data_IF_960479656832
#
_entry.id   IF_960479656832
#
_cell.length_a   1.000
_cell.length_b   1.000
_cell.length_c   1.000
_cell.angle_alpha   90.00
_cell.angle_beta   90.00
_cell.angle_gamma   90.00
#
_symmetry.space_group_name_H-M   'P 1'
#
loop_
_entity.id
_entity.type
_entity.pdbx_description
1 polymer ?
#
# COMPACT_ATOMS: atom_id res chain seq x y z
N UNK A 1 -14.04 -42.71 16.93
CA UNK A 1 -13.97 -42.41 15.47
C UNK A 1 -13.65 -40.93 15.26
N UNK A 2 -13.21 -40.48 14.21
CA UNK A 2 -12.32 -39.35 13.44
C UNK A 2 -13.45 -38.50 13.23
N UNK A 3 -13.55 -37.28 13.66
CA UNK A 3 -12.26 -35.81 13.10
C UNK A 3 -12.67 -35.08 13.51
N UNK A 4 -11.61 -33.68 14.18
CA UNK A 4 -10.89 -33.20 13.04
C UNK A 4 -10.70 -32.28 12.34
N UNK A 5 -11.91 -31.28 12.48
CA UNK A 5 -11.82 -29.61 11.59
C UNK A 5 -12.63 -29.42 12.44
N UNK A 6 -12.17 -27.96 12.96
CA UNK A 6 -13.09 -26.92 13.19
C UNK A 6 -12.21 -25.30 13.77
N UNK A 7 -10.70 -25.90 14.70
CA UNK A 7 -10.50 -24.47 14.89
C UNK A 7 -9.01 -24.09 14.22
N UNK A 8 -9.06 -24.48 12.94
CA UNK A 8 -8.16 -24.08 11.89
C UNK A 8 -8.34 -23.03 11.05
N UNK A 9 -9.92 -22.37 10.81
CA UNK A 9 -10.38 -21.12 9.81
C UNK A 9 -9.92 -19.86 10.56
N UNK A 10 -9.43 -19.55 11.39
CA UNK A 10 -9.32 -18.46 11.91
C UNK A 10 -7.70 -17.80 12.44
N UNK A 11 -6.92 -18.89 12.15
CA UNK A 11 -5.04 -18.64 12.29
C UNK A 11 -4.64 -18.54 11.00
N UNK A 12 -4.94 -17.85 9.68
CA UNK A 12 -4.11 -17.78 8.31
C UNK A 12 -4.97 -15.94 8.16
N UNK A 13 -4.71 -14.86 9.31
CA UNK A 13 -4.27 -14.05 8.91
C UNK A 13 -3.29 -13.76 9.81
N UNK A 14 -2.34 -14.13 9.05
CA UNK A 14 -1.10 -13.89 9.11
C UNK A 14 -1.04 -12.16 8.68
N UNK A 15 -0.52 -11.71 9.93
CA UNK A 15 -0.68 -9.87 9.15
C UNK A 15 0.67 -9.87 8.64
N UNK A 16 0.67 -10.44 7.24
CA UNK A 16 1.50 -10.13 6.19
C UNK A 16 2.52 -8.77 6.40
N UNK A 17 3.70 -8.40 6.33
CA UNK A 17 4.51 -7.40 6.82
C UNK A 17 5.14 -7.06 5.49
N UNK A 18 4.90 -5.79 5.27
CA UNK A 18 5.52 -5.28 3.84
C UNK A 18 6.91 -4.51 4.38
N UNK A 19 8.30 -4.21 3.32
CA UNK A 19 9.18 -3.51 3.70
C UNK A 19 9.21 -2.46 2.53
N UNK A 20 9.20 -1.20 3.37
CA UNK A 20 9.14 -0.02 2.25
C UNK A 20 10.93 -0.22 1.64
N UNK A 21 10.64 -0.58 0.13
CA UNK A 21 12.28 -0.63 -0.55
C UNK A 21 12.80 0.79 -1.61
N UNK A 22 13.58 1.15 -1.65
CA UNK A 22 14.36 1.69 -3.09
C UNK A 22 15.34 1.05 -3.78
N UNK A 23 14.79 1.08 -5.15
CA UNK A 23 15.13 0.02 -6.04
C UNK A 23 15.15 1.14 -6.94
N UNK A 24 16.23 0.06 -8.31
CA UNK A 24 15.66 1.29 -9.38
C UNK A 24 14.56 0.73 -10.26
N UNK A 25 13.86 1.76 -10.94
CA UNK A 25 12.45 1.26 -11.69
C UNK A 25 12.59 0.20 -12.78
N UNK A 26 13.82 0.36 -13.19
CA UNK A 26 14.26 -1.36 -14.59
C UNK A 26 14.38 -2.08 -13.84
N UNK A 27 14.60 -2.24 -12.49
CA UNK A 27 14.92 -3.52 -11.53
C UNK A 27 13.31 -3.92 -10.57
N UNK A 28 12.71 -3.19 -10.70
CA UNK A 28 11.08 -2.92 -10.13
C UNK A 28 10.21 -3.56 -11.51
N UNK A 29 10.22 -2.86 -12.45
CA UNK A 29 9.63 -3.21 -13.78
C UNK A 29 9.88 -4.37 -14.44
N UNK A 30 11.36 -4.82 -14.57
CA UNK A 30 11.64 -6.08 -14.99
C UNK A 30 11.45 -5.73 -16.63
N UNK A 31 10.43 -6.62 -17.40
CA UNK A 31 10.04 -6.42 -18.74
C UNK A 31 8.88 -5.82 -19.25
N UNK A 32 7.88 -5.53 -18.01
CA UNK A 32 6.68 -5.04 -17.69
C UNK A 32 5.91 -3.72 -18.34
N UNK A 33 5.32 -3.52 -18.79
CA UNK A 33 4.72 -1.37 -18.89
C UNK A 33 4.92 -1.07 -18.08
N UNK A 34 5.13 0.21 -17.41
CA UNK A 34 4.82 1.33 -16.53
C UNK A 34 3.80 2.43 -17.06
N UNK A 35 3.35 3.29 -16.66
CA UNK A 35 2.98 4.54 -17.19
C UNK A 35 3.17 5.46 -15.34
N UNK A 36 3.84 6.80 -15.72
CA UNK A 36 3.41 7.90 -14.44
C UNK A 36 1.63 7.86 -14.46
N UNK A 37 1.44 7.72 -13.18
CA UNK A 37 -0.27 8.24 -12.77
C UNK A 37 -0.17 8.71 -11.70
N UNK A 38 -0.32 10.33 -11.76
CA UNK A 38 -0.49 10.79 -10.68
C UNK A 38 -2.42 11.43 -10.35
N UNK A 39 -3.12 9.80 -10.19
CA UNK A 39 -4.50 9.91 -10.70
C UNK A 39 -5.43 11.04 -9.29
N UNK A 40 -5.04 11.54 -8.47
CA UNK A 40 -5.37 12.57 -8.17
C UNK A 40 -5.01 14.23 -8.25
N UNK A 41 -4.10 14.53 -9.10
CA UNK A 41 -3.61 15.70 -9.95
C UNK A 41 -4.69 16.88 -10.17
N UNK A 42 -5.76 16.38 -10.86
CA UNK A 42 -6.91 17.33 -10.68
C UNK A 42 -8.07 17.52 -9.28
N UNK A 43 -7.91 16.72 -8.34
CA UNK A 43 -8.67 17.24 -7.43
C UNK A 43 -7.70 17.39 -6.22
N UNK A 44 -6.28 17.14 -6.10
CA UNK A 44 -5.52 17.62 -4.89
C UNK A 44 -4.38 18.11 -5.38
N UNK A 45 -3.73 19.21 -4.76
CA UNK A 45 -2.91 20.22 -5.12
C UNK A 45 -1.45 19.03 -4.41
N UNK A 46 -0.56 18.16 -5.15
CA UNK A 46 0.53 17.69 -4.53
C UNK A 46 1.30 18.46 -3.98
N UNK A 47 1.94 17.76 -2.53
CA UNK A 47 3.31 18.43 -2.22
C UNK A 47 4.42 18.77 -2.81
N UNK A 48 4.96 19.73 -2.48
CA UNK A 48 6.77 20.15 -3.45
C UNK A 48 7.02 18.72 -3.62
N UNK A 49 7.47 18.61 -4.99
CA UNK A 49 8.36 17.35 -5.04
C UNK A 49 9.48 16.80 -3.95
N UNK A 50 10.46 17.81 -3.37
CA UNK A 50 11.49 18.03 -2.57
C UNK A 50 10.89 17.00 -1.42
N UNK A 51 9.89 17.79 -0.60
CA UNK A 51 9.00 17.12 0.48
C UNK A 51 8.46 15.49 0.29
N UNK A 52 7.99 15.38 -1.52
CA UNK A 52 7.48 14.28 -1.58
C UNK A 52 8.70 12.87 -1.10
N UNK A 53 9.95 13.25 -1.99
CA UNK A 53 11.27 12.26 -2.00
C UNK A 53 11.28 12.35 -0.67
N UNK A 54 11.83 13.18 0.33
CA UNK A 54 11.81 12.89 1.21
C UNK A 54 11.26 12.34 2.51
N UNK A 55 10.20 12.22 2.12
CA UNK A 55 9.34 11.23 3.29
C UNK A 55 9.25 10.55 2.70
N UNK A 56 9.32 9.84 1.41
CA UNK A 56 9.48 8.56 0.49
C UNK A 56 11.05 7.57 1.28
N UNK A 57 11.73 8.90 1.70
CA UNK A 57 13.02 8.19 1.83
C UNK A 57 13.00 7.83 3.47
N UNK A 58 12.47 8.75 4.38
CA UNK A 58 12.15 8.62 5.53
C UNK A 58 11.72 7.44 5.59
N UNK A 59 10.99 6.94 4.98
CA UNK A 59 9.75 5.13 5.21
C UNK A 59 10.42 4.12 4.62
N UNK A 60 11.92 4.71 3.99
CA UNK A 60 12.74 3.20 3.40
C UNK A 60 12.99 2.62 4.62
N UNK A 61 12.85 1.23 4.67
CA UNK A 61 13.65 -0.14 5.39
C UNK A 61 12.44 -0.30 6.51
N UNK A 62 11.45 0.74 6.70
CA UNK A 62 10.23 0.28 7.26
C UNK A 62 9.23 -1.09 7.28
N UNK A 63 9.24 -1.62 8.40
CA UNK A 63 8.27 -2.73 8.22
C UNK A 63 6.55 -2.32 8.40
N UNK A 64 5.46 -2.35 7.56
CA UNK A 64 4.12 -1.59 7.25
C UNK A 64 3.26 -2.86 7.99
N UNK A 65 2.15 -2.83 8.35
CA UNK A 65 1.25 -3.93 8.54
C UNK A 65 0.78 -4.03 7.11
N UNK A 66 0.57 -5.48 6.43
CA UNK A 66 0.18 -5.32 5.27
C UNK A 66 -0.91 -6.32 5.30
N UNK A 67 -1.62 -5.86 4.50
CA UNK A 67 -3.17 -6.93 3.69
C UNK A 67 -2.94 -6.66 2.57
N UNK A 68 -2.31 -7.64 1.89
CA UNK A 68 -2.38 -7.87 0.33
C UNK A 68 -4.06 -7.70 -0.27
N UNK A 69 -4.22 -6.35 -0.29
CA UNK A 69 -4.89 -5.79 -1.59
C UNK A 69 -4.04 -4.53 -1.67
N UNK A 70 -4.36 -4.32 -3.35
CA UNK A 70 -3.20 -2.65 -3.87
C UNK A 70 -3.75 -1.96 -3.57
N UNK A 71 -4.88 -1.64 -2.59
CA UNK A 71 -5.34 -0.10 -1.54
C UNK A 71 -4.20 -0.05 -0.64
N UNK A 72 -3.26 -1.11 0.14
CA UNK A 72 -2.42 -0.60 0.81
C UNK A 72 -1.06 0.39 0.04
N UNK A 73 -0.74 -0.17 -0.67
CA UNK A 73 0.22 0.77 -1.60
C UNK A 73 -0.54 1.50 -2.78
N UNK A 74 -1.58 1.85 -3.25
CA UNK A 74 -2.13 3.22 -3.08
C UNK A 74 -2.41 4.15 -2.54
N UNK A 75 -2.63 3.88 -1.35
CA UNK A 75 -2.66 4.81 0.38
C UNK A 75 -1.30 5.62 0.17
N UNK A 76 -0.25 4.29 0.48
CA UNK A 76 0.99 4.76 1.08
C UNK A 76 1.68 5.39 0.04
N UNK A 77 1.53 5.44 -0.96
CA UNK A 77 1.46 7.04 -2.29
C UNK A 77 0.91 7.89 -2.64
N UNK A 78 -0.28 7.94 -1.84
CA UNK A 78 -1.07 8.91 -1.56
C UNK A 78 -0.95 9.88 -0.44
N UNK A 79 -0.62 9.11 0.55
CA UNK A 79 -0.03 9.95 2.10
C UNK A 79 1.25 10.91 1.19
N UNK A 80 2.36 10.11 0.83
CA UNK A 80 3.88 10.67 0.24
C UNK A 80 3.39 11.99 -0.74
N UNK A 81 2.28 11.63 -1.79
CA UNK A 81 1.95 12.87 -2.43
C UNK A 81 1.20 13.75 -2.38
N UNK A 82 0.27 13.58 -1.65
CA UNK A 82 -0.71 14.69 -1.33
C UNK A 82 -1.08 15.12 0.22
N UNK A 83 -0.36 14.44 1.34
CA UNK A 83 -0.17 14.64 2.63
C UNK A 83 -1.66 14.08 3.26
N UNK A 84 -2.32 13.36 2.61
CA UNK A 84 -3.58 12.72 3.56
C UNK A 84 -3.74 11.26 2.85
N UNK A 85 -3.39 10.50 3.88
CA UNK A 85 -3.89 9.31 3.56
C UNK A 85 -5.49 9.10 3.17
N UNK A 86 -5.38 8.97 2.16
CA UNK A 86 -7.08 8.46 1.09
C UNK A 86 -6.42 7.28 0.54
N UNK A 87 -7.55 6.19 0.87
CA UNK A 87 -7.56 5.54 -0.04
C UNK A 87 -9.18 5.86 -0.57
N UNK A 88 -9.95 6.15 -1.53
CA UNK A 88 -11.04 6.08 -1.77
C UNK A 88 -12.17 5.08 -1.82
N UNK A 89 -11.50 3.16 -1.27
CA UNK A 89 -12.38 2.64 -1.04
C UNK A 89 -12.67 2.14 0.27
N UNK A 90 -12.46 2.83 0.98
CA UNK A 90 -13.08 2.17 2.15
C UNK A 90 -14.54 3.01 2.60
N UNK A 91 -15.89 2.26 2.01
CA UNK A 91 -16.91 2.76 2.90
C UNK A 91 -17.73 1.67 2.41
N UNK A 92 -17.62 0.22 2.36
CA UNK A 92 -18.81 -0.72 2.63
C UNK A 92 -17.99 -1.33 3.71
N UNK A 93 -18.12 -0.78 5.03
CA UNK A 93 -18.32 -1.51 6.33
C UNK A 93 -20.14 -0.61 6.67
N UNK A 94 -21.18 -1.69 6.19
CA UNK A 94 -21.98 -1.34 6.79
C UNK A 94 -22.79 -3.13 7.12
N UNK A 95 -22.53 -4.55 7.92
CA UNK A 95 -23.63 -5.05 9.21
C UNK A 95 -24.53 -5.62 7.91
N UNK A 96 -23.99 -6.85 8.45
CA UNK A 96 -25.20 -7.62 8.92
C UNK A 96 -24.76 -9.02 9.84
#
# INVERSE_FOLDING_TARGET
>A
EVAGAGAASIMSTLTEKAIVKKELLCDVVGRDKYQVNNKHDDKYSPLPPSKIVQRAEELVGQELPYSLPCENCEHFVNELRYGVPRSDQVRDVVVA
#
